data_IF_642325668727
#
_entry.id   IF_642325668727
#
_cell.length_a   1.000
_cell.length_b   1.000
_cell.length_c   1.000
_cell.angle_alpha   90.00
_cell.angle_beta   90.00
_cell.angle_gamma   90.00
#
_symmetry.space_group_name_H-M   'P 1'
#
loop_
_entity.id
_entity.type
_entity.pdbx_description
1 polymer ?
#
# COMPACT_ATOMS: atom_id res chain seq x y z
N UNK A 1 -25.77 -19.14 -7.58
CA UNK A 1 -24.71 -20.10 -7.98
C UNK A 1 -23.42 -19.71 -8.53
N UNK A 2 -23.75 -18.84 -9.73
CA UNK A 2 -22.37 -18.53 -10.73
C UNK A 2 -21.58 -17.50 -9.81
N UNK A 3 -22.01 -16.78 -9.26
CA UNK A 3 -20.90 -15.93 -7.96
C UNK A 3 -19.93 -17.01 -7.15
N UNK A 4 -20.62 -17.69 -6.72
CA UNK A 4 -19.49 -18.25 -6.35
C UNK A 4 -18.29 -19.61 -6.96
N UNK A 5 -18.65 -19.79 -8.49
CA UNK A 5 -17.45 -20.05 -9.56
C UNK A 5 -16.79 -19.04 -9.55
N UNK A 6 -17.14 -18.04 -9.72
CA UNK A 6 -16.25 -16.99 -10.17
C UNK A 6 -15.28 -16.31 -8.64
N UNK A 7 -15.58 -16.73 -7.52
CA UNK A 7 -14.89 -16.97 -6.17
C UNK A 7 -13.59 -17.49 -6.17
N UNK A 8 -14.12 -18.95 -6.78
CA UNK A 8 -13.15 -19.90 -6.82
C UNK A 8 -12.13 -19.96 -7.61
N UNK A 9 -12.76 -19.14 -8.71
CA UNK A 9 -11.63 -19.09 -10.31
C UNK A 9 -10.55 -17.79 -10.14
N UNK A 10 -11.04 -16.69 -8.93
CA UNK A 10 -10.09 -15.76 -8.58
C UNK A 10 -9.76 -15.95 -7.46
N UNK A 11 -9.45 -16.68 -6.55
CA UNK A 11 -9.08 -17.56 -5.43
C UNK A 11 -7.80 -17.91 -6.20
N UNK A 12 -7.14 -18.51 -7.40
CA UNK A 12 -5.99 -19.14 -7.89
C UNK A 12 -5.64 -18.55 -8.85
N UNK A 13 -5.23 -17.10 -9.02
CA UNK A 13 -4.53 -16.20 -9.80
C UNK A 13 -2.73 -17.28 -9.83
N UNK A 14 -2.90 -18.20 -9.79
CA UNK A 14 -1.56 -18.91 -9.69
C UNK A 14 -0.30 -18.07 -10.73
N UNK A 15 -0.73 -17.24 -11.58
CA UNK A 15 0.23 -16.66 -12.20
C UNK A 15 0.41 -14.98 -11.72
N UNK A 16 -0.23 -14.56 -10.79
CA UNK A 16 0.26 -13.67 -9.43
C UNK A 16 1.91 -13.25 -9.49
N UNK A 17 2.44 -12.45 -10.31
CA UNK A 17 3.76 -11.82 -10.00
C UNK A 17 4.37 -11.22 -8.76
N UNK A 18 5.59 -11.16 -8.18
CA UNK A 18 5.83 -10.64 -7.17
C UNK A 18 5.62 -9.30 -7.75
N UNK A 19 5.72 -8.43 -8.76
CA UNK A 19 5.12 -6.99 -8.77
C UNK A 19 4.09 -6.85 -8.68
N UNK A 20 3.16 -7.77 -9.08
CA UNK A 20 1.63 -7.76 -8.78
C UNK A 20 0.93 -7.71 -7.50
N UNK A 21 1.92 -8.57 -6.65
CA UNK A 21 1.52 -9.21 -5.19
C UNK A 21 2.11 -7.36 -4.56
N UNK A 22 3.35 -7.35 -4.97
CA UNK A 22 3.95 -6.11 -3.94
C UNK A 22 3.02 -4.82 -4.59
N UNK A 23 2.19 -4.34 -5.72
CA UNK A 23 1.17 -3.28 -5.75
C UNK A 23 0.07 -3.47 -5.09
N UNK A 24 -0.18 -4.76 -4.85
CA UNK A 24 -1.51 -4.60 -3.88
C UNK A 24 -0.88 -4.44 -3.01
N UNK A 25 -0.10 -5.02 -2.20
CA UNK A 25 0.61 -4.55 -0.85
C UNK A 25 0.97 -3.21 -0.54
N UNK A 26 1.76 -2.28 -1.79
CA UNK A 26 1.43 -0.88 -1.63
C UNK A 26 0.37 -0.29 -1.93
N UNK A 27 -0.63 -0.66 -2.63
CA UNK A 27 -2.02 -0.06 -2.65
C UNK A 27 -2.96 -0.33 -1.55
N UNK A 28 -2.71 -1.30 -0.97
CA UNK A 28 -3.93 -2.03 -0.08
C UNK A 28 -3.74 -1.28 1.59
N UNK A 29 -1.94 -1.60 2.09
CA UNK A 29 -2.03 -1.09 2.74
C UNK A 29 -0.73 0.01 3.27
N UNK A 30 0.39 -0.27 2.26
CA UNK A 30 1.72 0.95 2.17
C UNK A 30 1.01 2.46 1.63
N UNK A 31 0.00 2.27 0.94
CA UNK A 31 -0.77 3.32 0.80
C UNK A 31 -1.10 4.65 1.76
N UNK A 32 -2.08 3.70 3.12
CA UNK A 32 -2.67 4.55 3.84
C UNK A 32 -1.38 4.62 4.77
N UNK A 33 -0.03 4.25 5.52
CA UNK A 33 0.43 4.53 5.86
C UNK A 33 1.05 5.64 5.45
N UNK A 34 1.76 5.97 4.23
CA UNK A 34 2.08 6.70 3.73
C UNK A 34 1.85 8.51 3.60
N UNK A 35 0.41 7.80 3.48
CA UNK A 35 -0.64 9.16 4.00
C UNK A 35 -0.15 9.54 5.41
N UNK A 36 -0.40 8.92 6.26
CA UNK A 36 -0.52 9.22 8.14
C UNK A 36 0.36 9.78 8.09
N UNK A 37 1.72 9.15 7.65
CA UNK A 37 3.04 9.89 8.07
C UNK A 37 3.73 11.57 7.37
N UNK A 38 3.05 11.27 6.23
CA UNK A 38 3.23 13.02 5.52
C UNK A 38 2.45 13.90 6.29
N UNK A 39 0.99 13.30 6.56
CA UNK A 39 -0.09 14.04 7.03
C UNK A 39 0.56 15.06 8.38
N UNK A 40 1.53 14.03 8.85
CA UNK A 40 1.84 14.59 10.16
C UNK A 40 3.07 15.58 9.94
N UNK A 41 3.73 15.65 8.78
CA UNK A 41 4.49 16.93 8.65
C UNK A 41 4.12 17.56 8.17
N UNK A 42 2.47 17.52 7.19
CA UNK A 42 1.80 18.76 6.26
C UNK A 42 1.39 19.71 7.82
N UNK A 43 0.85 18.76 8.71
CA UNK A 43 0.21 20.07 10.17
C UNK A 43 1.01 20.39 10.78
N UNK A 44 2.31 19.93 11.08
CA UNK A 44 3.47 20.52 11.24
C UNK A 44 4.25 21.91 10.76
N UNK A 45 3.44 21.75 9.57
CA UNK A 45 4.18 22.73 8.94
C UNK A 45 5.37 23.15 8.06
N UNK A 46 6.16 21.17 8.07
CA UNK A 46 7.26 20.67 7.64
C UNK A 46 7.93 21.27 6.01
N UNK A 47 9.31 21.37 5.34
CA UNK A 47 9.56 21.51 4.46
C UNK A 47 8.42 20.06 3.49
N UNK A 48 9.15 20.63 2.23
CA UNK A 48 8.14 19.67 1.25
C UNK A 48 9.61 17.95 1.08
N UNK A 49 10.69 18.45 1.17
CA UNK A 49 11.88 17.31 1.95
C UNK A 49 11.12 16.71 2.84
N UNK A 50 10.64 17.06 4.06
CA UNK A 50 10.41 16.04 5.15
C UNK A 50 9.18 15.89 4.63
N UNK A 51 8.17 16.55 4.36
CA UNK A 51 7.11 15.32 3.58
C UNK A 51 7.31 14.63 3.16
N UNK A 52 8.13 14.76 2.43
CA UNK A 52 8.18 13.28 1.10
C UNK A 52 9.21 12.65 1.57
N UNK A 53 10.09 12.64 2.66
CA UNK A 53 10.98 11.45 3.45
C UNK A 53 9.84 10.67 4.37
N UNK A 54 9.40 11.40 4.95
CA UNK A 54 7.60 11.25 6.10
C UNK A 54 6.82 10.24 4.96
N UNK A 55 6.72 10.80 3.95
CA UNK A 55 6.05 9.61 2.89
C UNK A 55 6.73 8.45 2.65
N UNK A 56 7.84 8.46 2.16
CA UNK A 56 8.58 7.65 2.06
C UNK A 56 8.53 5.94 3.01
N UNK A 57 8.80 6.45 3.92
CA UNK A 57 9.59 6.35 5.04
C UNK A 57 7.80 5.58 5.62
N UNK A 58 6.80 6.00 5.52
CA UNK A 58 5.20 5.57 5.84
C UNK A 58 5.05 4.60 4.75
N UNK A 59 4.73 4.85 3.43
CA UNK A 59 5.06 3.60 2.38
C UNK A 59 5.92 2.30 2.67
N UNK A 60 7.18 2.47 3.13
CA UNK A 60 8.24 1.38 3.15
C UNK A 60 7.66 0.77 5.13
N UNK A 61 7.43 1.41 5.44
CA UNK A 61 6.86 0.78 7.02
C UNK A 61 5.25 -0.09 6.85
N UNK A 62 4.57 0.49 5.97
CA UNK A 62 3.45 -0.03 5.54
C UNK A 62 3.98 -1.62 4.50
N UNK A 63 5.09 -1.58 3.58
CA UNK A 63 4.95 -2.44 2.67
C UNK A 63 5.76 -3.76 3.70
N UNK A 64 6.67 -3.39 4.95
CA UNK A 64 7.27 -4.28 5.45
C UNK A 64 6.94 -5.00 6.77
N UNK A 65 5.29 -4.05 7.28
CA UNK A 65 4.12 -4.56 7.93
C UNK A 65 3.53 -5.85 7.59
N UNK A 66 3.21 -5.73 6.09
CA UNK A 66 2.42 -6.90 5.53
C UNK A 66 2.73 -8.19 4.89
#
# INVERSE_FOLDING_TARGET
>A
AEGEVLQLETQKNLEATFEMYLAVVESKTAALFAAAAQSGAVIAGADATAEEALRSFGRNLGVAYQ
#
